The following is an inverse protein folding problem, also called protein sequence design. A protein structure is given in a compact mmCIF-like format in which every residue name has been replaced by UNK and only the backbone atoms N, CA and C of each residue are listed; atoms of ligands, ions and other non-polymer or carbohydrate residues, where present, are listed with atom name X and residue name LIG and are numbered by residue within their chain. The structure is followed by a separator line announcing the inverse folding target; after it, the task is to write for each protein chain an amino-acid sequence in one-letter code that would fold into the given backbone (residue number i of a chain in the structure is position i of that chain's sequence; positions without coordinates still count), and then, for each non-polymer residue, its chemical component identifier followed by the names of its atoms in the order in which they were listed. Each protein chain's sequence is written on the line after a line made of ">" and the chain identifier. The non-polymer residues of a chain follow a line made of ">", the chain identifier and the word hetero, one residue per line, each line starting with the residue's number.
data_IF_239845798505
#
_entry.id   IF_239845798505
#
_cell.length_a   1.000
_cell.length_b   1.000
_cell.length_c   1.000
_cell.angle_alpha   90.00
_cell.angle_beta   90.00
_cell.angle_gamma   90.00
#
_symmetry.space_group_name_H-M   'P 1'
#
loop_
_entity.id
_entity.type
_entity.pdbx_description
1 polymer ?
#
# COMPACT_ATOMS: atom_id res chain seq x y z
N UNK A 1 30.07 3.65 7.13
CA UNK A 1 30.20 4.35 7.96
C UNK A 1 30.01 5.87 7.36
N UNK A 2 30.03 6.70 6.52
CA UNK A 2 29.89 8.08 5.70
C UNK A 2 28.02 7.58 5.64
N UNK A 3 27.62 6.91 4.97
CA UNK A 3 26.41 6.57 4.62
C UNK A 3 25.26 6.24 6.11
N UNK A 4 25.94 5.89 6.91
CA UNK A 4 25.40 5.72 8.13
C UNK A 4 24.91 6.70 8.80
N UNK A 5 25.85 7.60 8.83
CA UNK A 5 26.07 9.16 9.78
C UNK A 5 24.88 10.55 8.98
N UNK A 6 25.12 9.79 7.53
CA UNK A 6 23.85 11.14 6.74
C UNK A 6 22.54 10.35 7.05
N UNK A 7 22.17 8.81 6.81
CA UNK A 7 21.39 8.44 7.39
C UNK A 7 20.50 8.91 8.18
N UNK A 8 21.37 9.09 10.04
CA UNK A 8 20.53 9.12 10.62
C UNK A 8 20.47 10.72 11.06
N UNK A 9 21.20 11.63 10.24
CA UNK A 9 21.16 12.96 10.55
C UNK A 9 19.63 13.18 9.35
N UNK A 10 19.92 12.96 8.21
CA UNK A 10 18.08 12.54 7.96
C UNK A 10 16.83 12.82 8.26
N UNK A 11 17.55 11.25 9.16
CA UNK A 11 15.97 10.57 9.91
C UNK A 11 15.55 11.18 10.87
N UNK A 12 16.65 12.24 12.09
CA UNK A 12 16.46 13.30 12.89
C UNK A 12 15.93 14.07 12.36
N UNK A 13 16.26 15.23 11.35
CA UNK A 13 15.89 16.36 10.87
C UNK A 13 14.52 16.28 10.30
N UNK A 14 14.63 15.12 9.17
CA UNK A 14 12.89 15.16 8.38
C UNK A 14 12.05 14.22 9.35
N UNK A 15 12.70 13.03 9.39
CA UNK A 15 11.16 12.31 10.80
C UNK A 15 11.02 12.13 11.80
N UNK A 16 11.76 13.44 12.74
CA UNK A 16 11.74 13.36 14.29
C UNK A 16 12.44 11.86 14.90
N UNK A 17 13.45 11.46 14.35
CA UNK A 17 13.82 10.11 14.98
C UNK A 17 14.94 10.12 15.53
N UNK A 18 15.33 9.98 16.92
CA UNK A 18 16.19 10.05 17.46
C UNK A 18 17.34 9.03 17.21
N UNK A 19 18.75 10.26 17.23
CA UNK A 19 19.83 9.42 17.16
C UNK A 19 20.22 8.44 18.19
N UNK A 20 19.42 7.38 18.67
CA UNK A 20 19.87 6.35 19.78
C UNK A 20 20.80 5.70 19.11
N UNK A 21 21.19 4.97 17.86
CA UNK A 21 22.40 4.14 17.77
C UNK A 21 23.30 5.16 16.78
N UNK A 22 24.61 5.23 16.94
CA UNK A 22 26.03 5.50 16.54
C UNK A 22 26.08 5.20 15.21
N UNK A 23 26.69 6.12 14.72
CA UNK A 23 27.18 5.51 12.73
C UNK A 23 28.01 4.44 12.59
N UNK A 24 28.74 4.33 13.70
CA UNK A 24 29.97 3.35 13.77
C UNK A 24 29.30 1.99 14.44
N UNK A 25 28.39 1.73 15.73
CA UNK A 25 27.58 0.56 15.44
C UNK A 25 26.49 0.14 14.43
N UNK A 26 25.83 0.95 14.03
CA UNK A 26 25.11 0.85 12.71
C UNK A 26 25.45 0.56 11.31
N UNK A 27 26.97 0.37 11.56
CA UNK A 27 27.75 -0.45 10.25
C UNK A 27 28.62 -1.04 10.64
N UNK A 28 29.04 -1.30 11.90
CA UNK A 28 29.42 -2.40 11.92
C UNK A 28 28.92 -3.93 11.99
N UNK A 29 30.00 -4.70 11.36
CA UNK A 29 30.38 -5.93 11.42
C UNK A 29 29.02 -6.52 12.65
N UNK A 30 29.48 -6.38 13.43
CA UNK A 30 29.34 -6.98 14.90
C UNK A 30 28.10 -6.06 15.37
N UNK A 31 27.12 -6.29 14.49
CA UNK A 31 25.88 -5.12 15.05
C UNK A 31 25.08 -5.46 16.34
N UNK A 32 24.96 -4.58 17.13
CA UNK A 32 23.81 -4.65 18.52
C UNK A 32 23.07 -4.75 17.58
N UNK A 33 21.78 -5.90 17.58
CA UNK A 33 20.98 -6.25 17.10
C UNK A 33 20.24 -5.35 18.05
N UNK A 34 19.60 -6.03 19.48
CA UNK A 34 18.66 -4.86 19.92
C UNK A 34 18.50 -3.37 19.75
N UNK A 35 20.07 -2.84 20.20
CA UNK A 35 19.82 -1.14 19.56
C UNK A 35 19.45 -1.01 17.86
N UNK A 36 19.70 -1.75 16.89
CA UNK A 36 19.53 -1.62 15.66
C UNK A 36 18.00 -1.79 16.03
N UNK A 37 16.71 -2.50 16.37
CA UNK A 37 15.77 -3.27 16.15
C UNK A 37 15.32 -1.83 17.10
N UNK A 38 15.90 -1.53 18.20
CA UNK A 38 15.18 -0.25 19.07
C UNK A 38 15.26 0.82 18.16
N UNK A 39 16.11 1.04 17.57
CA UNK A 39 16.17 2.18 16.50
C UNK A 39 15.29 2.27 15.30
N UNK A 40 14.86 1.27 14.56
CA UNK A 40 13.94 0.83 13.74
C UNK A 40 12.47 1.18 14.24
N UNK A 41 12.38 0.45 15.21
CA UNK A 41 11.27 0.84 16.05
C UNK A 41 10.38 1.80 16.29
N UNK A 42 11.26 2.87 15.69
CA UNK A 42 11.08 4.50 15.87
C UNK A 42 10.09 4.85 14.66
N UNK A 43 10.93 4.07 13.77
CA UNK A 43 10.08 4.19 12.15
C UNK A 43 8.79 3.49 11.76
N UNK A 44 8.77 2.44 12.84
CA UNK A 44 7.38 1.27 12.44
C UNK A 44 6.10 1.75 13.26
N UNK A 45 6.63 2.74 14.35
CA UNK A 45 5.28 2.76 15.51
C UNK A 45 4.80 2.85 15.21
N UNK A 46 3.08 3.35 15.77
CA UNK A 46 2.16 3.80 15.19
C UNK A 46 2.35 5.23 15.14
N UNK A 47 1.69 5.69 14.35
CA UNK A 47 1.92 7.42 13.47
C UNK A 47 3.50 7.95 13.90
N UNK A 48 4.23 7.06 13.51
CA UNK A 48 5.45 6.46 12.97
C UNK A 48 5.56 7.15 11.20
N UNK A 49 7.16 7.70 11.03
CA UNK A 49 7.36 7.86 9.33
C UNK A 49 7.06 6.70 8.65
N UNK A 50 7.79 5.67 9.19
CA UNK A 50 7.03 4.41 8.31
C UNK A 50 5.73 3.92 8.36
N UNK A 51 5.05 4.49 9.18
CA UNK A 51 3.29 3.72 9.47
C UNK A 51 2.58 4.48 8.60
N UNK A 52 3.24 5.75 8.26
CA UNK A 52 2.34 7.12 7.40
C UNK A 52 2.41 7.02 6.54
N UNK A 53 3.69 6.79 6.20
CA UNK A 53 4.14 6.06 4.57
C UNK A 53 3.49 4.83 3.95
N UNK A 54 3.79 3.24 4.75
CA UNK A 54 2.76 2.73 4.59
C UNK A 54 1.43 2.54 4.72
N UNK A 55 0.66 3.39 4.85
CA UNK A 55 -0.74 3.89 4.71
C UNK A 55 -1.06 4.36 3.54
N UNK A 56 -0.67 5.34 3.36
CA UNK A 56 -0.58 6.47 2.85
C UNK A 56 -0.26 5.60 0.97
N UNK A 57 0.43 4.71 0.86
CA UNK A 57 0.93 3.76 0.19
C UNK A 57 -0.38 2.91 -0.45
N UNK A 58 -0.95 2.43 0.97
CA UNK A 58 -2.15 1.70 0.53
C UNK A 58 -3.56 2.16 0.26
N UNK A 59 -3.90 3.87 0.69
CA UNK A 59 -4.64 4.29 0.52
C UNK A 59 -4.58 4.92 -1.40
N UNK A 60 -3.29 4.86 -1.69
CA UNK A 60 -2.75 4.94 -3.09
C UNK A 60 -3.32 4.38 -4.08
N UNK A 61 -3.30 2.62 -3.31
CA UNK A 61 -3.98 1.88 -4.31
C UNK A 61 -5.13 1.69 -4.30
N UNK A 62 -5.93 1.98 -3.00
CA UNK A 62 -7.49 1.28 -2.87
C UNK A 62 -7.93 3.27 -2.25
N UNK A 63 -7.98 3.97 -4.03
CA UNK A 63 -8.35 4.95 -3.67
C UNK A 63 -10.08 4.94 -3.03
N UNK A 64 -10.83 4.15 -3.24
CA UNK A 64 -12.07 3.90 -3.09
C UNK A 64 -12.63 3.28 -1.97
N UNK A 65 -11.63 2.84 -1.13
CA UNK A 65 -11.75 2.62 0.30
C UNK A 65 -11.07 3.23 1.65
N UNK A 66 -11.76 3.62 2.07
CA UNK A 66 -11.51 4.13 3.76
C UNK A 66 -10.36 3.52 4.62
N UNK A 67 -8.67 3.53 4.11
CA UNK A 67 -8.15 2.74 5.34
C UNK A 67 -7.56 4.17 6.77
N UNK A 68 -7.91 3.69 7.84
CA UNK A 68 -7.50 4.71 8.70
C UNK A 68 -6.52 4.23 10.08
N UNK A 69 -5.94 3.15 9.46
CA UNK A 69 -5.11 1.82 10.54
C UNK A 69 -4.31 1.00 9.99
N UNK A 70 -3.86 0.18 10.78
CA UNK A 70 -3.05 -1.39 10.87
C UNK A 70 -4.06 -2.15 11.85
N UNK A 71 -5.39 -1.83 12.20
CA UNK A 71 -5.91 -2.17 13.06
C UNK A 71 -7.49 -3.28 13.00
N UNK A 72 -8.45 -2.01 13.08
CA UNK A 72 -9.58 -2.45 13.21
C UNK A 72 -10.49 -2.39 11.50
N UNK A 73 -9.78 -1.80 10.55
CA UNK A 73 -10.30 -1.44 9.21
C UNK A 73 -9.78 -2.73 8.52
N UNK A 74 -9.02 -3.88 8.98
CA UNK A 74 -8.23 -5.14 8.52
C UNK A 74 -9.29 -6.32 8.94
N UNK A 75 -9.64 -6.20 9.70
CA UNK A 75 -10.25 -7.43 10.75
C UNK A 75 -11.43 -8.07 10.40
N UNK A 76 -12.12 -7.70 9.22
CA UNK A 76 -13.25 -8.55 8.46
C UNK A 76 -12.50 -8.71 6.65
N UNK A 77 -11.31 -8.45 6.88
CA UNK A 77 -10.22 -8.79 5.42
C UNK A 77 -10.85 -8.53 3.82
N UNK A 78 -11.66 -7.08 4.26
CA UNK A 78 -11.92 -6.83 2.69
C UNK A 78 -10.90 -6.24 2.47
N UNK A 79 -10.35 -5.32 2.72
CA UNK A 79 -9.52 -4.58 2.68
C UNK A 79 -8.00 -5.49 2.02
N UNK A 80 -7.76 -6.12 2.42
CA UNK A 80 -6.61 -7.20 2.73
C UNK A 80 -7.25 -7.92 0.99
N UNK A 81 -8.06 -8.50 0.84
CA UNK A 81 -8.34 -9.03 -0.06
C UNK A 81 -8.50 -7.73 -1.36
N UNK A 82 -8.92 -6.76 -1.05
CA UNK A 82 -8.86 -6.03 -2.57
C UNK A 82 -7.20 -5.29 -2.32
N UNK A 83 -6.50 -5.29 -1.57
CA UNK A 83 -5.08 -5.10 -1.50
C UNK A 83 -4.41 -6.18 -2.67
N UNK A 84 -4.83 -7.36 -2.23
CA UNK A 84 -3.68 -8.26 -2.82
C UNK A 84 -4.52 -8.45 -4.35
N UNK A 85 -5.75 -8.39 -4.52
CA UNK A 85 -6.00 -7.82 -6.08
C UNK A 85 -5.66 -7.00 -6.52
N UNK A 86 -5.42 -5.27 -6.02
CA UNK A 86 -4.49 -4.28 -6.53
C UNK A 86 -3.37 -4.26 -6.55
N UNK A 87 -2.57 -5.84 -6.66
CA UNK A 87 -1.10 -6.07 -6.53
C UNK A 87 -1.38 -7.48 -7.63
N UNK A 88 -2.43 -7.59 -8.14
CA UNK A 88 -2.30 -8.67 -9.36
C UNK A 88 -2.99 -9.92 -8.64
N UNK A 89 -2.89 -10.11 -7.32
CA UNK A 89 -3.14 -10.87 -7.15
C UNK A 89 -4.93 -12.26 -7.30
N UNK A 90 -4.92 -13.04 -7.01
CA UNK A 90 -6.64 -13.28 -7.55
C UNK A 90 -7.01 -14.29 -6.04
N UNK A 91 -8.27 -13.80 -5.41
CA UNK A 91 -8.95 -14.29 -4.46
C UNK A 91 -10.20 -15.34 -4.79
N UNK A 92 -9.72 -16.55 -4.25
CA UNK A 92 -10.75 -17.52 -4.31
C UNK A 92 -12.24 -17.06 -3.52
N UNK A 93 -12.87 -16.66 -4.60
CA UNK A 93 -14.21 -16.44 -4.20
C UNK A 93 -15.38 -15.78 -4.27
N UNK A 94 -16.46 -14.81 -3.96
CA UNK A 94 -17.16 -14.13 -4.33
C UNK A 94 -16.83 -12.42 -4.17
N UNK A 95 -16.78 -11.82 -4.67
CA UNK A 95 -16.39 -10.21 -3.94
C UNK A 95 -17.09 -9.42 -3.47
N UNK A 96 -18.26 -9.72 -3.21
CA UNK A 96 -19.43 -9.44 -2.20
C UNK A 96 -18.83 -10.47 -1.24
N UNK A 97 -18.11 -9.96 -0.23
CA UNK A 97 -17.82 -11.17 1.12
C UNK A 97 -18.95 -10.48 2.05
N UNK A 98 -19.35 -11.68 2.55
CA UNK A 98 -19.97 -11.46 4.16
C UNK A 98 -18.87 -11.31 5.26
N UNK A 99 -19.34 -10.27 6.24
CA UNK A 99 -18.28 -9.93 7.14
C UNK A 99 -19.32 -9.79 8.43
N UNK A 100 -20.39 -10.54 8.63
CA UNK A 100 -21.50 -10.35 9.28
C UNK A 100 -20.92 -11.65 10.84
N UNK A 101 -20.41 -12.73 10.75
CA UNK A 101 -19.90 -13.42 11.52
C UNK A 101 -18.39 -13.79 11.79
N UNK A 102 -17.44 -14.02 12.73
CA UNK A 102 -16.38 -14.31 12.68
C UNK A 102 -15.95 -15.02 12.26
N UNK A 103 -16.49 -16.02 11.63
CA UNK A 103 -16.12 -17.20 10.51
C UNK A 103 -16.20 -16.57 9.54
N UNK A 104 -16.98 -15.88 8.97
CA UNK A 104 -17.08 -15.14 7.57
C UNK A 104 -15.30 -13.89 7.43
N UNK A 105 -15.45 -13.62 8.17
CA UNK A 105 -14.31 -12.91 8.42
C UNK A 105 -13.09 -13.38 8.84
N UNK A 106 -13.01 -14.80 9.03
CA UNK A 106 -11.50 -15.50 9.49
C UNK A 106 -11.26 -15.99 7.77
N UNK A 107 -12.31 -16.38 7.23
CA UNK A 107 -12.93 -16.81 5.90
C UNK A 107 -12.24 -16.13 4.47
N UNK A 108 -12.64 -14.76 5.00
CA UNK A 108 -11.81 -13.65 4.03
C UNK A 108 -10.20 -13.16 4.05
N UNK A 109 -10.08 -13.37 5.22
CA UNK A 109 -8.95 -12.82 5.25
C UNK A 109 -7.79 -14.04 5.16
N UNK A 110 -8.02 -15.46 5.18
CA UNK A 110 -7.40 -16.97 4.76
C UNK A 110 -7.40 -16.15 3.37
N UNK A 111 -8.53 -16.06 2.46
CA UNK A 111 -8.49 -15.68 1.31
C UNK A 111 -7.31 -15.08 0.38
N UNK A 112 -7.66 -13.58 1.04
CA UNK A 112 -5.96 -13.04 0.99
C UNK A 112 -5.01 -13.39 1.45
N UNK A 113 -4.93 -13.95 2.34
CA UNK A 113 -3.23 -14.53 2.98
C UNK A 113 -2.92 -15.51 2.01
N UNK A 114 -3.57 -16.60 1.41
CA UNK A 114 -3.30 -17.63 0.27
C UNK A 114 -3.08 -16.70 -0.94
N UNK A 115 -4.29 -15.68 -1.44
CA UNK A 115 -3.92 -15.19 -2.52
C UNK A 115 -2.30 -14.45 -2.56
N UNK A 116 -2.15 -13.47 -1.48
CA UNK A 116 -0.76 -13.20 -0.92
C UNK A 116 0.34 -14.37 -1.43
N UNK A 117 0.16 -15.36 -0.67
CA UNK A 117 1.42 -16.78 -0.59
C UNK A 117 1.18 -17.21 -1.93
N UNK A 118 0.44 -17.05 -2.94
CA UNK A 118 0.67 -17.22 -4.31
C UNK A 118 1.48 -15.95 -4.91
N UNK A 119 1.61 -14.82 -4.91
CA UNK A 119 2.59 -13.44 -5.40
C UNK A 119 3.63 -13.39 -4.59
N UNK A 120 3.95 -15.46 -3.51
CA UNK A 120 5.71 -14.76 -3.01
C UNK A 120 5.28 -14.12 -1.56
N UNK A 121 4.30 -13.85 -1.00
CA UNK A 121 4.19 -13.18 -0.20
C UNK A 121 3.75 -13.27 1.09
N UNK A 122 4.48 -14.27 1.97
CA UNK A 122 4.02 -14.62 3.30
C UNK A 122 3.56 -13.90 4.78
N UNK A 123 2.19 -14.22 5.38
CA UNK A 123 2.51 -13.18 6.89
C UNK A 123 2.69 -14.10 7.54
N UNK A 124 3.33 -13.26 8.76
CA UNK A 124 3.53 -13.45 9.70
C UNK A 124 2.69 -14.01 11.35
N UNK A 125 1.20 -13.39 10.34
CA UNK A 125 0.24 -13.70 11.67
C UNK A 125 -1.10 -13.91 10.41
N UNK A 126 -1.60 -15.18 11.84
CA UNK A 126 -2.88 -15.98 10.92
C UNK A 126 -3.86 -14.87 10.70
N UNK A 127 -4.76 -15.74 10.23
CA UNK A 127 -5.88 -15.60 9.89
C UNK A 127 -6.64 -15.53 10.68
N UNK A 128 -7.19 -16.30 12.05
CA UNK A 128 -7.61 -16.05 13.38
C UNK A 128 -7.00 -14.75 13.88
N UNK A 129 -5.71 -14.82 14.24
CA UNK A 129 -5.63 -14.03 15.00
C UNK A 129 -5.58 -12.58 14.44
N UNK A 130 -5.54 -12.09 12.93
CA UNK A 130 -6.09 -10.74 12.68
C UNK A 130 -7.65 -10.36 12.52
N UNK A 131 -8.10 -11.56 12.60
CA UNK A 131 -9.73 -11.70 13.07
C UNK A 131 -10.33 -11.33 14.21
N UNK A 132 -9.55 -11.54 15.31
CA UNK A 132 -10.12 -11.40 16.47
C UNK A 132 -10.27 -10.16 16.77
N UNK A 133 -11.46 -9.66 17.23
CA UNK A 133 -11.92 -8.35 17.70
C UNK A 133 -11.23 -8.27 19.10
N UNK A 134 -10.69 -8.55 19.74
CA UNK A 134 -9.78 -8.63 21.17
C UNK A 134 -7.97 -8.15 20.95
N UNK A 135 -7.40 -8.94 19.67
CA UNK A 135 -6.49 -8.26 19.25
C UNK A 135 -5.86 -7.09 19.61
N UNK A 136 -6.35 -6.13 20.75
CA UNK A 136 -5.76 -5.30 21.25
C UNK A 136 -4.17 -5.31 22.09
N UNK A 137 -3.77 -6.83 22.04
CA UNK A 137 -2.55 -7.18 22.24
C UNK A 137 -1.51 -8.49 21.58
N UNK A 138 -1.09 -8.35 20.90
CA UNK A 138 -0.66 -9.89 19.99
C UNK A 138 0.91 -9.38 19.59
N UNK A 139 1.32 -7.95 19.53
CA UNK A 139 3.01 -7.78 19.16
C UNK A 139 3.62 -8.60 19.86
N UNK A 140 3.68 -9.13 21.72
CA UNK A 140 4.70 -9.28 22.60
C UNK A 140 5.36 -10.47 22.11
N UNK A 141 4.38 -11.53 21.49
CA UNK A 141 5.01 -12.89 21.32
C UNK A 141 6.26 -13.34 20.40
N UNK A 142 6.24 -12.11 20.03
CA UNK A 142 7.42 -12.35 18.73
C UNK A 142 8.75 -12.14 19.38
N UNK A 143 9.05 -11.28 20.23
CA UNK A 143 10.62 -10.41 20.93
C UNK A 143 10.93 -11.24 22.19
N UNK A 144 9.66 -11.85 22.99
CA UNK A 144 9.91 -13.34 23.69
C UNK A 144 10.68 -14.63 23.65
N UNK A 145 10.44 -14.78 22.00
CA UNK A 145 11.26 -15.97 21.76
C UNK A 145 12.55 -15.31 21.03
N UNK A 146 12.89 -14.16 20.80
CA UNK A 146 14.19 -13.82 20.56
C UNK A 146 15.29 -13.50 21.25
N UNK A 147 15.13 -13.86 22.64
CA UNK A 147 16.17 -14.06 24.07
C UNK A 147 16.23 -12.65 24.52
N UNK A 148 15.55 -11.27 23.70
CA UNK A 148 16.05 -10.01 23.97
C UNK A 148 15.32 -9.37 25.37
N UNK A 149 16.42 -10.00 26.28
CA UNK A 149 16.30 -9.22 27.64
C UNK A 149 17.24 -7.75 27.66
N UNK A 150 16.64 -6.59 27.23
CA UNK A 150 17.61 -5.76 27.18
C UNK A 150 16.84 -4.81 28.47
N UNK A 151 18.05 -3.74 29.41
CA UNK A 151 17.78 -3.16 30.46
C UNK A 151 16.70 -2.04 30.20
N UNK A 152 15.66 -2.00 29.31
CA UNK A 152 14.55 -1.49 29.17
C UNK A 152 13.60 -2.26 29.01
N UNK A 153 12.39 -2.78 30.05
CA UNK A 153 11.83 -3.53 29.33
C UNK A 153 10.92 -3.98 27.94
N UNK A 154 10.95 -4.98 27.30
CA UNK A 154 9.98 -5.19 26.35
C UNK A 154 8.31 -4.13 25.84
N UNK A 155 7.83 -4.13 27.32
CA UNK A 155 6.71 -3.70 27.43
C UNK A 155 7.17 -1.83 27.56
N UNK A 156 7.89 -1.41 27.82
CA UNK A 156 8.71 0.36 27.39
C UNK A 156 9.17 0.28 25.69
N UNK A 157 9.23 -0.35 25.31
CA UNK A 157 9.93 -0.13 23.63
C UNK A 157 9.08 -0.71 22.75
N UNK A 158 7.69 -1.93 23.38
CA UNK A 158 6.69 -1.79 22.21
C UNK A 158 5.46 -1.07 22.84
N UNK A 159 5.15 -0.02 21.95
CA UNK A 159 3.68 0.72 21.94
C UNK A 159 2.74 -0.20 22.40
N UNK A 160 1.44 -0.15 23.34
CA UNK A 160 0.68 -1.36 24.05
C UNK A 160 0.09 -1.04 22.64
N UNK A 161 0.12 -0.75 21.60
CA UNK A 161 -1.06 -0.56 20.47
C UNK A 161 -0.08 -1.52 19.18
N UNK A 162 1.42 -2.04 19.55
CA UNK A 162 2.02 -2.54 18.40
C UNK A 162 1.81 -3.82 17.52
N UNK A 163 0.24 -4.03 17.93
CA UNK A 163 -0.21 -4.92 16.44
C UNK A 163 -0.17 -4.84 15.35
N UNK A 164 -0.43 -3.12 15.27
CA UNK A 164 -0.14 -2.68 13.42
C UNK A 164 0.82 -2.96 12.97
N UNK A 165 2.09 -4.19 13.85
CA UNK A 165 3.47 -4.70 12.78
C UNK A 165 3.04 -5.32 12.04
N UNK A 166 2.41 -6.56 12.58
CA UNK A 166 1.74 -7.77 11.61
C UNK A 166 1.20 -7.25 10.33
N UNK A 167 0.12 -6.54 10.52
CA UNK A 167 -0.60 -6.05 9.04
C UNK A 167 -0.09 -4.74 8.32
N UNK A 168 1.18 -3.89 8.94
CA UNK A 168 1.57 -3.09 8.36
C UNK A 168 3.09 -4.05 7.66
N UNK A 169 3.42 -4.84 8.19
CA UNK A 169 4.53 -5.61 7.23
C UNK A 169 3.78 -6.13 6.50
N UNK A 170 2.84 -7.49 6.45
CA UNK A 170 2.16 -7.76 5.24
C UNK A 170 1.44 -6.62 3.83
N UNK A 171 1.53 -5.61 4.55
CA UNK A 171 0.44 -4.84 3.31
C UNK A 171 1.59 -4.00 2.96
N UNK A 172 3.30 -3.44 3.52
CA UNK A 172 4.35 -3.07 2.85
C UNK A 172 4.92 -4.28 1.86
N UNK A 173 4.49 -5.65 2.20
CA UNK A 173 5.44 -6.31 1.35
C UNK A 173 4.49 -6.43 0.15
N UNK A 174 3.31 -6.36 0.01
CA UNK A 174 2.11 -6.76 -0.94
C UNK A 174 2.42 -5.13 -1.70
N UNK A 175 2.24 -4.01 -1.42
CA UNK A 175 2.87 -2.42 -2.03
C UNK A 175 4.11 -2.31 -3.17
N UNK A 176 4.84 -3.14 -1.96
CA UNK A 176 6.62 -3.56 -2.90
C UNK A 176 6.00 -4.19 -4.30
N UNK A 177 4.96 -4.93 -3.91
CA UNK A 177 5.19 -5.85 -5.52
C UNK A 177 4.33 -5.18 -6.63
N UNK A 178 3.97 -4.19 -5.97
CA UNK A 178 3.42 -2.70 -7.11
C UNK A 178 4.53 -2.21 -8.02
N UNK A 179 4.62 -2.81 -8.48
CA UNK A 179 5.86 -1.75 -9.36
C UNK A 179 5.54 -0.15 -10.28
N UNK A 180 6.08 0.08 -9.72
CA UNK A 180 5.65 2.18 -10.13
C UNK A 180 4.67 2.70 -9.56
N UNK A 181 4.62 3.23 -8.81
CA UNK A 181 4.10 4.42 -8.75
C UNK A 181 4.29 5.05 -10.05
N UNK A 182 3.32 4.59 -11.34
CA UNK A 182 3.05 5.65 -12.20
C UNK A 182 3.26 7.18 -11.47
N UNK A 183 4.14 7.90 -11.92
CA UNK A 183 3.93 9.32 -11.45
C UNK A 183 2.80 9.99 -12.51
N UNK A 184 1.43 10.48 -11.57
CA UNK A 184 1.05 11.28 -13.00
C UNK A 184 1.33 11.79 -14.08
N UNK A 185 1.15 11.28 -14.76
CA UNK A 185 2.10 12.14 -16.35
C UNK A 185 1.15 13.28 -16.01
N UNK A 186 1.88 14.59 -16.08
CA UNK A 186 0.69 15.98 -16.23
C UNK A 186 1.12 15.87 -17.39
N UNK A 187 -0.13 16.71 -18.11
CA UNK A 187 -0.23 17.31 -19.58
C UNK A 187 -0.96 18.09 -19.32
N UNK A 188 -0.61 19.77 -20.02
CA UNK A 188 -1.37 21.12 -20.24
C UNK A 188 -2.31 20.52 -21.40
N UNK A 189 -3.23 21.66 -21.41
CA UNK A 189 -4.31 21.40 -22.42
C UNK A 189 -5.05 22.54 -22.26
N UNK A 190 -5.92 22.86 -23.28
CA UNK A 190 -7.23 23.97 -23.29
C UNK A 190 -7.90 23.42 -23.42
N UNK A 191 -9.34 24.23 -22.65
CA UNK A 191 -10.81 23.81 -22.62
C UNK A 191 -11.46 23.89 -24.54
N UNK A 192 -11.69 22.74 -24.57
CA UNK A 192 -13.01 22.95 -25.76
C UNK A 192 -12.00 22.27 -27.30
N UNK A 193 -10.21 22.07 -26.78
CA UNK A 193 -9.37 21.03 -27.29
C UNK A 193 -9.09 20.00 -27.10
N UNK A 194 -9.01 18.77 -28.31
CA UNK A 194 -8.92 17.48 -27.72
C UNK A 194 -6.93 17.71 -27.66
N UNK A 195 -6.74 16.77 -26.53
CA UNK A 195 -5.96 16.38 -25.76
C UNK A 195 -5.81 14.56 -26.13
N UNK A 196 -4.37 14.36 -26.05
CA UNK A 196 -4.08 12.70 -26.74
C UNK A 196 -2.98 12.49 -25.80
N UNK A 197 -3.58 11.20 -25.20
CA UNK A 197 -2.71 10.48 -24.03
C UNK A 197 -2.27 9.16 -24.55
N UNK A 198 -0.84 9.25 -24.63
CA UNK A 198 -0.15 7.87 -25.52
C UNK A 198 -0.08 6.87 -24.04
N UNK A 199 -0.42 5.83 -24.01
CA UNK A 199 -0.31 4.68 -23.77
C UNK A 199 0.22 3.79 -24.03
N UNK A 200 1.90 3.24 -23.42
CA UNK A 200 2.52 2.55 -23.65
C UNK A 200 2.25 1.26 -23.26
N UNK A 201 2.00 -0.22 -23.84
CA UNK A 201 1.91 -1.53 -22.91
C UNK A 201 3.26 -2.12 -22.66
N UNK A 202 3.63 -2.73 -22.19
CA UNK A 202 4.59 -3.70 -21.88
C UNK A 202 4.93 -4.91 -22.99
N UNK A 203 6.64 -5.23 -23.35
CA UNK A 203 6.26 -6.00 -24.92
C UNK A 203 5.65 -7.60 -24.10
N UNK A 204 4.86 -7.66 -24.96
CA UNK A 204 4.19 -9.25 -24.60
C UNK A 204 2.56 -9.15 -23.84
N UNK A 205 2.30 -7.92 -23.66
CA UNK A 205 0.83 -8.02 -23.24
C UNK A 205 -0.53 -7.87 -24.69
N UNK A 206 -1.04 -8.89 -24.45
CA UNK A 206 -2.48 -9.02 -25.47
C UNK A 206 -3.53 -8.02 -24.56
N UNK A 207 -3.24 -6.72 -25.24
CA UNK A 207 -4.25 -5.25 -24.21
C UNK A 207 -5.44 -5.70 -25.54
N UNK A 208 -6.47 -5.85 -24.66
CA UNK A 208 -7.44 -5.19 -25.77
C UNK A 208 -7.95 -4.00 -25.37
N UNK A 209 -8.05 -2.85 -26.26
CA UNK A 209 -8.31 -1.23 -26.11
C UNK A 209 -9.83 -1.09 -26.08
N UNK A 210 -10.39 -1.99 -26.37
CA UNK A 210 -11.93 -1.69 -26.51
C UNK A 210 -12.50 -2.11 -24.59
N UNK A 211 -12.00 -3.22 -24.17
CA UNK A 211 -11.51 -3.23 -22.82
C UNK A 211 -10.75 -2.32 -21.51
N UNK A 212 -10.31 -1.21 -22.34
CA UNK A 212 -10.05 -0.34 -21.36
C UNK A 212 -10.73 0.77 -20.96
N UNK A 213 -11.48 0.49 -19.74
CA UNK A 213 -12.44 1.49 -18.92
C UNK A 213 -12.06 2.41 -18.46
N UNK A 214 -12.00 3.65 -18.67
CA UNK A 214 -11.28 4.68 -18.71
C UNK A 214 -12.22 5.66 -17.76
N UNK A 215 -11.66 6.21 -16.88
CA UNK A 215 -12.59 7.30 -16.20
C UNK A 215 -11.58 8.57 -16.02
N UNK A 216 -12.62 9.64 -16.59
CA UNK A 216 -11.83 10.94 -16.47
C UNK A 216 -13.42 11.81 -15.77
N UNK A 217 -12.43 12.48 -14.48
CA UNK A 217 -13.23 13.20 -13.76
C UNK A 217 -12.40 14.57 -13.70
N UNK A 218 -13.74 15.71 -13.54
CA UNK A 218 -13.22 16.83 -13.74
C UNK A 218 -12.52 17.48 -12.56
N UNK A 219 -12.10 18.40 -12.07
CA UNK A 219 -11.90 19.81 -11.07
C UNK A 219 -12.69 19.33 -9.74
N UNK A 220 -13.97 19.00 -10.23
CA UNK A 220 -14.94 19.34 -8.89
C UNK A 220 -15.03 17.81 -8.48
N UNK A 221 -14.70 17.02 -8.95
CA UNK A 221 -14.62 15.68 -8.82
C UNK A 221 -15.69 14.42 -9.43
N UNK A 222 -16.45 15.64 -10.35
CA UNK A 222 -17.28 15.04 -10.91
C UNK A 222 -16.83 13.77 -12.33
N UNK A 223 -17.39 12.70 -12.25
CA UNK A 223 -17.00 11.90 -13.37
C UNK A 223 -17.91 12.22 -14.53
N UNK A 224 -17.11 12.59 -15.62
CA UNK A 224 -17.39 12.37 -17.38
C UNK A 224 -18.09 11.22 -17.86
N UNK A 225 -19.13 11.26 -18.62
CA UNK A 225 -19.60 10.17 -19.62
C UNK A 225 -18.56 10.20 -20.86
N UNK A 226 -18.20 9.08 -21.37
CA UNK A 226 -17.44 8.76 -22.96
C UNK A 226 -18.27 10.03 -24.11
N UNK A 227 -19.42 9.83 -23.80
CA UNK A 227 -19.68 10.79 -24.26
C UNK A 227 -19.56 13.00 -24.52
N UNK A 228 -19.83 12.68 -23.50
CA UNK A 228 -19.85 14.55 -22.97
C UNK A 228 -17.90 14.78 -23.76
N UNK A 229 -17.37 14.24 -22.95
CA UNK A 229 -15.76 14.58 -23.65
C UNK A 229 -15.09 14.08 -25.01
N UNK A 230 -16.18 13.43 -25.56
CA UNK A 230 -15.84 12.78 -26.48
C UNK A 230 -14.44 11.78 -26.74
N UNK A 231 -14.87 11.17 -25.66
CA UNK A 231 -13.58 10.16 -25.26
C UNK A 231 -13.36 9.03 -26.51
N UNK A 232 -12.19 8.67 -26.96
CA UNK A 232 -11.90 7.79 -28.46
C UNK A 232 -10.47 7.22 -27.75
N UNK A 233 -10.61 6.08 -28.20
CA UNK A 233 -9.26 4.85 -27.85
C UNK A 233 -9.06 4.27 -29.45
N UNK A 234 -7.82 4.56 -29.43
CA UNK A 234 -7.08 4.32 -30.77
C UNK A 234 -5.65 3.39 -30.80
N UNK A 235 -5.58 2.38 -31.58
CA UNK A 235 -4.50 1.21 -31.16
C UNK A 235 -3.49 1.75 -32.00
N UNK A 236 -2.07 1.86 -31.24
CA UNK A 236 -0.58 1.85 -31.70
C UNK A 236 0.43 0.91 -31.51
N UNK A 237 1.34 1.37 -32.91
CA UNK A 237 2.31 -0.20 -32.65
C UNK A 237 2.98 -0.54 -31.37
N UNK A 238 2.84 0.45 -30.01
CA UNK A 238 3.33 0.28 -28.61
C UNK A 238 2.35 0.35 -28.14
N UNK A 239 1.05 0.53 -28.31
CA UNK A 239 -0.13 0.74 -27.05
C UNK A 239 -1.47 1.04 -27.82
N UNK A 240 -1.44 2.30 -27.00
CA UNK A 240 -2.83 2.77 -27.32
C UNK A 240 -2.83 4.62 -27.37
N UNK A 241 -3.53 5.12 -27.89
CA UNK A 241 -3.86 7.24 -27.75
C UNK A 241 -4.84 7.03 -26.93
N UNK A 242 -5.58 7.46 -25.76
CA UNK A 242 -6.55 8.21 -25.33
C UNK A 242 -7.15 9.54 -25.97
N UNK A 243 -7.93 9.99 -26.83
CA UNK A 243 -8.47 11.36 -26.91
C UNK A 243 -9.37 11.99 -26.47
N UNK A 244 -9.24 13.08 -25.40
CA UNK A 244 -10.34 13.48 -24.67
C UNK A 244 -10.28 15.13 -25.10
N UNK A 245 -11.81 15.43 -25.29
CA UNK A 245 -11.77 17.43 -25.04
C UNK A 245 -12.94 17.32 -23.58
N UNK A 246 -11.88 18.31 -23.06
CA UNK A 246 -12.38 19.02 -21.65
C UNK A 246 -12.77 19.80 -21.68
N UNK A 247 -14.17 19.82 -20.96
CA UNK A 247 -15.35 20.73 -21.50
C UNK A 247 -15.46 21.75 -19.97
N UNK A 248 -14.15 21.92 -18.92
CA UNK A 248 -14.11 22.76 -18.40
C UNK A 248 -12.80 22.84 -17.80
N UNK A 249 -12.89 24.08 -16.95
CA UNK A 249 -11.14 24.38 -16.72
C UNK A 249 -10.79 23.87 -15.40
N UNK A 250 -9.33 23.30 -15.70
CA UNK A 250 -8.97 22.92 -14.16
C UNK A 250 -8.20 21.73 -14.07
N UNK A 251 -8.22 20.86 -13.05
CA UNK A 251 -7.59 19.68 -12.54
C UNK A 251 -8.50 18.78 -13.53
N UNK A 252 -7.76 17.80 -14.54
CA UNK A 252 -8.66 16.82 -14.48
C UNK A 252 -7.87 15.66 -14.72
N UNK A 253 -8.65 14.47 -13.93
CA UNK A 253 -7.95 13.31 -13.41
C UNK A 253 -8.44 12.37 -14.37
N UNK A 254 -7.25 11.52 -15.05
CA UNK A 254 -7.95 10.87 -16.21
C UNK A 254 -7.32 9.29 -15.42
N UNK A 255 -7.99 8.57 -15.03
CA UNK A 255 -7.46 6.94 -14.48
C UNK A 255 -8.36 6.19 -15.73
N UNK A 256 -7.38 4.77 -16.02
CA UNK A 256 -7.46 3.29 -16.41
C UNK A 256 -7.43 2.71 -15.31
N UNK A 257 -9.36 1.93 -15.40
CA UNK A 257 -9.22 0.76 -14.72
C UNK A 257 -8.94 -0.34 -15.69
N UNK A 258 -7.94 -1.31 -15.49
CA UNK A 258 -8.00 -2.35 -15.75
C UNK A 258 -8.76 -3.57 -15.26
N UNK A 259 -9.99 -3.78 -15.84
CA UNK A 259 -11.20 -5.08 -15.23
C UNK A 259 -10.46 -6.69 -15.96
N UNK A 260 -9.88 -6.89 -14.16
CA UNK A 260 -9.65 -8.41 -15.19
C UNK A 260 -10.47 -9.27 -14.63
#
# INVERSE_FOLDING_TARGET
>A
LENCERAIALADRFLNIPPIISPSDLSSAELDEPSCITYLSYFVKCNGPGYRATLERVRQMLPNIEVHDFEDCWKDGVILCALVEAVGGSIDGPMNMAVATNAQRITNIRRALNGASKLGVNSLVGAEDIADPRSDHLALNGASKLGVNSLVGAEDIADPRSDHLGIMALTSALCSLSSSSKKPIKSECLQNQQVNLDLAFSKGSEVDINELNVVVSGPTGIIYSESDIQLQKSRTINGAVLSIIPIEIGLHKVAQLIEV
#
